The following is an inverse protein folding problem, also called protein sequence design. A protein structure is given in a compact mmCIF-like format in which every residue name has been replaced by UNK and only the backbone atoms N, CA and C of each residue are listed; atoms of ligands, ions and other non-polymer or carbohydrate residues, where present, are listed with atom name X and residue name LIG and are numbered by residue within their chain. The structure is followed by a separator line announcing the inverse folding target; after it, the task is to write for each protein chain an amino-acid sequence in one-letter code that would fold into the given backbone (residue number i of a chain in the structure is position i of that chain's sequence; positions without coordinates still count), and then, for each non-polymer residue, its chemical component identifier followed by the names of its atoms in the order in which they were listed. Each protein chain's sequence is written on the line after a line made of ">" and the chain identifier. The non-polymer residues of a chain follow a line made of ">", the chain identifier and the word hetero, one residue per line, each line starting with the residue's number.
data_IF_250481800546
#
_entry.id   IF_250481800546
#
_cell.length_a   1.000
_cell.length_b   1.000
_cell.length_c   1.000
_cell.angle_alpha   90.00
_cell.angle_beta   90.00
_cell.angle_gamma   90.00
#
_symmetry.space_group_name_H-M   'P 1'
#
loop_
_entity.id
_entity.type
_entity.pdbx_description
1 polymer ?
#
# COMPACT_ATOMS: atom_id res chain seq x y z
N UNK A 1 -24.35 -53.36 -14.83
CA UNK A 1 -24.07 -54.33 -15.99
C UNK A 1 -24.35 -52.89 -16.61
N UNK A 2 -24.00 -52.39 -17.34
CA UNK A 2 -24.17 -50.90 -18.88
C UNK A 2 -24.78 -51.16 -19.32
N UNK A 3 -25.59 -50.10 -19.92
CA UNK A 3 -25.22 -49.41 -20.70
C UNK A 3 -26.05 -48.09 -20.96
N UNK A 4 -25.04 -46.94 -21.03
CA UNK A 4 -25.83 -45.69 -21.46
C UNK A 4 -26.76 -45.41 -23.02
N UNK A 5 -27.37 -44.19 -22.33
CA UNK A 5 -27.68 -43.31 -23.66
C UNK A 5 -27.17 -41.94 -23.29
N UNK A 6 -26.66 -41.16 -23.91
CA UNK A 6 -26.58 -40.21 -23.33
C UNK A 6 -27.41 -39.06 -24.53
N UNK A 7 -28.73 -38.20 -24.70
CA UNK A 7 -29.15 -37.35 -25.15
C UNK A 7 -28.77 -36.23 -24.87
N UNK A 8 -27.82 -35.55 -25.59
CA UNK A 8 -27.37 -34.04 -26.13
C UNK A 8 -29.26 -33.77 -25.94
N UNK A 9 -29.24 -32.53 -25.06
CA UNK A 9 -29.99 -31.12 -25.32
C UNK A 9 -29.61 -30.04 -23.95
N UNK A 10 -28.91 -28.69 -24.28
CA UNK A 10 -28.53 -27.55 -22.79
C UNK A 10 -30.18 -28.01 -22.30
N UNK A 11 -30.70 -27.83 -21.36
CA UNK A 11 -31.34 -27.43 -20.55
C UNK A 11 -30.94 -27.01 -19.34
N UNK A 12 -30.30 -25.12 -19.45
CA UNK A 12 -30.32 -24.89 -18.02
C UNK A 12 -31.45 -25.58 -17.17
N UNK A 13 -31.42 -26.03 -15.53
CA UNK A 13 -31.90 -26.75 -14.90
C UNK A 13 -32.20 -24.89 -13.91
N UNK A 14 -33.26 -24.79 -14.58
CA UNK A 14 -33.56 -23.40 -13.43
C UNK A 14 -33.38 -23.11 -11.91
N UNK A 15 -33.12 -22.83 -11.64
CA UNK A 15 -33.22 -23.10 -9.89
C UNK A 15 -34.27 -22.97 -9.31
N UNK A 16 -35.20 -24.24 -8.82
CA UNK A 16 -36.48 -24.08 -7.99
C UNK A 16 -36.27 -22.37 -6.87
N UNK A 17 -36.88 -21.24 -6.69
CA UNK A 17 -37.02 -20.67 -5.98
C UNK A 17 -37.57 -20.83 -4.73
N UNK A 18 -36.42 -21.31 -3.55
CA UNK A 18 -36.97 -21.26 -2.15
C UNK A 18 -36.79 -19.66 -2.22
N UNK A 19 -38.00 -19.29 -1.58
CA UNK A 19 -37.98 -17.91 -0.90
C UNK A 19 -36.96 -17.21 0.09
N UNK A 20 -36.00 -17.18 -0.41
CA UNK A 20 -35.18 -16.66 1.39
C UNK A 20 -35.38 -15.15 0.87
N UNK A 21 -35.76 -14.45 2.43
CA UNK A 21 -36.11 -12.70 2.22
C UNK A 21 -34.84 -12.20 1.92
N UNK A 22 -35.35 -10.85 0.32
CA UNK A 22 -34.79 -10.20 -0.32
C UNK A 22 -33.42 -9.92 -0.09
N UNK A 23 -33.59 -9.47 1.52
CA UNK A 23 -32.11 -9.40 2.42
C UNK A 23 -31.10 -10.03 2.23
N UNK A 24 -31.36 -11.36 2.36
CA UNK A 24 -30.34 -12.56 2.60
C UNK A 24 -30.17 -12.74 1.62
N UNK A 25 -30.72 -12.70 0.39
CA UNK A 25 -30.14 -12.88 -1.26
C UNK A 25 -29.49 -11.68 -1.48
N UNK A 26 -29.54 -10.34 -1.08
CA UNK A 26 -28.90 -9.08 -1.17
C UNK A 26 -27.50 -9.11 -0.55
N UNK A 27 -27.22 -9.73 0.92
CA UNK A 27 -26.25 -10.14 1.59
C UNK A 27 -25.32 -10.71 0.95
N UNK A 28 -25.77 -11.90 0.51
CA UNK A 28 -25.30 -13.30 0.01
C UNK A 28 -24.63 -12.89 -1.71
N UNK A 29 -25.39 -12.12 -2.21
CA UNK A 29 -24.56 -11.57 -3.41
C UNK A 29 -24.09 -10.50 -3.03
N UNK A 30 -23.40 -9.37 -2.04
CA UNK A 30 -22.33 -8.82 -1.54
C UNK A 30 -21.78 -9.38 -1.32
N UNK A 31 -21.56 -9.90 -0.23
CA UNK A 31 -20.76 -11.47 -0.05
C UNK A 31 -19.94 -11.81 -0.90
N UNK A 32 -20.25 -11.97 -2.10
CA UNK A 32 -19.48 -13.09 -3.11
C UNK A 32 -19.12 -12.06 -4.08
N UNK A 33 -19.71 -10.61 -4.23
CA UNK A 33 -18.91 -9.74 -4.50
C UNK A 33 -17.96 -9.30 -4.10
N UNK A 34 -17.95 -8.97 -2.79
CA UNK A 34 -16.91 -8.88 -2.48
C UNK A 34 -15.72 -9.88 -2.55
N UNK A 35 -15.90 -11.19 -1.94
CA UNK A 35 -14.91 -12.21 -2.34
C UNK A 35 -14.70 -12.17 -3.64
N UNK A 36 -15.33 -12.22 -4.31
CA UNK A 36 -14.52 -12.43 -5.70
C UNK A 36 -13.63 -11.27 -6.14
N UNK A 37 -14.06 -9.98 -5.88
CA UNK A 37 -13.32 -8.59 -5.66
C UNK A 37 -11.93 -8.86 -5.03
N UNK A 38 -11.73 -9.58 -3.77
CA UNK A 38 -10.93 -10.29 -2.86
C UNK A 38 -9.64 -11.27 -3.18
N UNK A 39 -10.81 -12.03 -4.34
CA UNK A 39 -9.77 -13.11 -4.95
C UNK A 39 -9.24 -12.53 -6.06
N UNK A 40 -9.68 -11.49 -7.12
CA UNK A 40 -9.07 -11.16 -7.95
C UNK A 40 -7.81 -10.18 -7.54
N UNK A 41 -8.38 -8.77 -6.30
CA UNK A 41 -6.89 -8.30 -5.76
C UNK A 41 -5.73 -9.57 -5.71
N UNK A 42 -6.08 -10.69 -4.65
CA UNK A 42 -5.13 -11.73 -4.24
C UNK A 42 -4.56 -11.83 -5.94
N UNK A 43 -4.73 -11.76 -6.96
CA UNK A 43 -4.26 -12.15 -8.19
C UNK A 43 -3.46 -10.78 -8.78
N UNK A 44 -3.88 -9.73 -8.48
CA UNK A 44 -3.89 -8.35 -9.17
C UNK A 44 -2.31 -8.59 -8.38
N UNK A 45 -2.14 -7.98 -6.90
CA UNK A 45 -1.52 -8.27 -6.19
C UNK A 45 -0.21 -8.66 -7.11
N UNK A 46 0.08 -9.83 -7.34
CA UNK A 46 1.19 -10.87 -8.05
C UNK A 46 1.55 -10.44 -9.40
N UNK A 47 0.29 -9.69 -10.18
CA UNK A 47 0.93 -9.26 -11.46
C UNK A 47 0.74 -7.70 -11.67
N UNK A 48 0.59 -6.62 -10.83
CA UNK A 48 0.75 -5.36 -10.79
C UNK A 48 -0.12 -4.33 -9.12
N UNK A 49 1.02 -4.48 -8.54
CA UNK A 49 1.78 -4.10 -7.31
C UNK A 49 0.60 -2.29 -7.48
N UNK A 50 1.09 -1.83 -8.35
CA UNK A 50 0.91 -0.12 -8.19
C UNK A 50 -0.90 -0.22 -8.63
N UNK A 51 -1.38 -0.87 -9.71
CA UNK A 51 -2.97 -0.94 -9.60
C UNK A 51 -3.81 -1.21 -8.47
N UNK A 52 -3.19 -2.26 -7.71
CA UNK A 52 -3.32 -2.57 -6.47
C UNK A 52 -3.47 -1.70 -5.46
N UNK A 53 -2.16 -0.85 -5.22
CA UNK A 53 -1.82 -0.03 -4.07
C UNK A 53 -2.83 1.16 -5.02
N UNK A 54 -3.25 1.91 -6.10
CA UNK A 54 -4.03 2.78 -6.41
C UNK A 54 -5.11 2.33 -7.05
N UNK A 55 -5.78 1.35 -7.14
CA UNK A 55 -7.26 1.54 -6.73
C UNK A 55 -8.53 1.67 -6.38
N UNK A 56 -9.27 2.43 -7.04
CA UNK A 56 -9.98 3.03 -5.93
C UNK A 56 -10.91 2.46 -4.67
N UNK A 57 -10.49 3.10 -3.60
CA UNK A 57 -10.74 2.04 -2.28
C UNK A 57 -10.79 3.67 -1.50
N UNK A 58 -11.50 2.95 -0.35
CA UNK A 58 -11.60 3.91 1.08
C UNK A 58 -10.04 3.84 1.97
N UNK A 59 -10.14 4.65 2.88
CA UNK A 59 -8.80 4.91 3.67
C UNK A 59 -8.23 3.51 4.11
N UNK A 60 -9.41 3.17 4.53
CA UNK A 60 -8.93 1.82 5.44
C UNK A 60 -8.47 0.66 4.69
N UNK A 61 -9.05 0.30 3.35
CA UNK A 61 -8.90 -0.85 2.77
C UNK A 61 -7.09 -0.18 1.78
N UNK A 62 -7.08 1.16 1.82
CA UNK A 62 -5.80 1.63 1.45
C UNK A 62 -4.21 1.18 2.65
N UNK A 63 -4.74 1.74 3.41
CA UNK A 63 -3.93 1.35 4.78
C UNK A 63 -3.65 -0.27 4.85
N UNK A 64 -4.85 -1.57 5.15
CA UNK A 64 -4.05 -2.64 4.82
C UNK A 64 -3.67 -3.32 3.54
N UNK A 65 -3.56 -2.38 2.41
CA UNK A 65 -2.56 -3.03 1.45
C UNK A 65 -0.91 -2.57 1.80
N UNK A 66 -1.19 -1.85 2.49
CA UNK A 66 0.20 -0.50 2.39
C UNK A 66 0.86 -1.75 3.55
N UNK A 67 -0.18 -2.43 4.39
CA UNK A 67 0.94 -3.09 5.66
C UNK A 67 0.70 -4.23 4.91
N UNK A 68 0.31 -5.04 3.94
CA UNK A 68 0.44 -6.23 3.99
C UNK A 68 1.73 -6.23 2.78
N UNK A 69 1.91 -4.95 2.12
CA UNK A 69 2.90 -4.47 1.12
C UNK A 69 4.57 -4.31 2.38
N UNK A 70 4.39 -4.34 2.97
CA UNK A 70 5.28 -3.77 4.07
C UNK A 70 5.73 -4.90 4.75
N UNK A 71 4.46 -5.75 4.89
CA UNK A 71 5.18 -7.24 6.03
C UNK A 71 5.99 -8.15 4.97
N UNK A 72 5.57 -8.44 3.51
CA UNK A 72 6.23 -8.71 2.59
C UNK A 72 7.41 -8.14 1.89
N UNK A 73 8.03 -7.17 2.05
CA UNK A 73 9.18 -6.49 2.65
C UNK A 73 9.93 -7.00 3.41
N UNK A 74 9.63 -6.92 4.65
CA UNK A 74 9.92 -7.14 5.69
C UNK A 74 10.49 -8.43 6.07
N UNK A 75 9.77 -9.71 5.02
CA UNK A 75 10.08 -10.95 4.97
C UNK A 75 11.11 -11.24 3.74
N UNK A 76 11.02 -10.17 3.23
CA UNK A 76 12.57 -10.10 2.02
C UNK A 76 11.99 -10.91 0.56
N UNK A 77 10.61 -10.95 0.67
CA UNK A 77 9.90 -10.66 -0.35
C UNK A 77 10.10 -9.94 -1.48
N UNK A 78 9.73 -9.96 -2.89
CA UNK A 78 10.05 -9.11 -3.66
C UNK A 78 8.81 -8.12 -3.89
N UNK A 79 8.18 -7.93 -3.21
CA UNK A 79 6.49 -6.92 -3.28
C UNK A 79 5.90 -6.05 -4.57
N UNK A 80 7.06 -5.66 -4.95
CA UNK A 80 7.57 -4.34 -5.71
C UNK A 80 8.04 -4.74 -6.80
N UNK A 81 7.73 -4.07 -7.68
CA UNK A 81 8.80 -4.30 -8.95
C UNK A 81 9.43 -2.79 -8.67
N UNK A 82 10.56 -2.66 -9.99
CA UNK A 82 10.86 -1.06 -10.01
C UNK A 82 10.12 0.01 -10.57
N UNK A 83 8.73 -0.46 -11.70
CA UNK A 83 7.84 0.19 -12.21
C UNK A 83 6.74 0.61 -10.95
N UNK A 84 6.23 -0.56 -10.17
CA UNK A 84 5.53 -0.01 -8.69
C UNK A 84 5.98 1.32 -8.04
N UNK A 85 7.45 0.94 -7.64
CA UNK A 85 7.98 2.10 -7.12
C UNK A 85 8.16 3.69 -7.69
N UNK A 86 8.50 3.34 -9.08
CA UNK A 86 8.64 4.47 -9.53
C UNK A 86 6.64 5.46 -9.99
N UNK A 87 5.98 4.39 -10.18
CA UNK A 87 4.43 5.24 -10.16
C UNK A 87 4.12 5.09 -8.95
N UNK A 88 4.44 4.58 -7.48
CA UNK A 88 4.37 5.57 -6.34
C UNK A 88 5.41 6.82 -6.22
N UNK A 89 6.15 6.73 -6.45
CA UNK A 89 6.45 8.31 -6.89
C UNK A 89 6.23 9.32 -7.18
N UNK A 90 5.80 9.26 -8.38
CA UNK A 90 4.75 10.14 -9.39
C UNK A 90 3.65 10.39 -8.80
N UNK A 91 3.03 9.71 -7.61
CA UNK A 91 1.38 9.61 -7.28
C UNK A 91 1.57 10.74 -5.70
N UNK A 92 3.08 9.97 -5.38
CA UNK A 92 3.16 11.07 -3.76
C UNK A 92 2.40 12.26 -3.85
N UNK A 93 2.94 13.11 -4.63
CA UNK A 93 2.39 14.72 -4.26
C UNK A 93 0.72 14.81 -4.87
N UNK A 94 0.26 13.72 -5.18
CA UNK A 94 -1.11 13.67 -5.38
C UNK A 94 -1.89 13.07 -4.13
N UNK A 95 -1.65 12.65 -3.39
CA UNK A 95 -2.25 11.72 -1.91
C UNK A 95 -2.76 12.50 -1.00
N UNK A 96 -3.64 12.27 -0.15
CA UNK A 96 -3.92 13.26 0.88
C UNK A 96 -3.23 12.75 2.01
N UNK A 97 -3.16 13.48 3.10
CA UNK A 97 -2.26 13.42 4.19
C UNK A 97 -2.83 11.72 5.15
N UNK A 98 -3.66 11.68 4.82
CA UNK A 98 -3.84 10.07 5.73
C UNK A 98 -2.97 8.63 4.46
N UNK A 99 -3.18 8.66 3.63
CA UNK A 99 -2.53 8.44 1.90
C UNK A 99 -1.17 8.38 2.82
N UNK A 100 -0.36 9.37 2.50
CA UNK A 100 0.72 9.44 2.90
C UNK A 100 1.21 8.94 4.02
N UNK A 101 0.84 9.48 5.07
CA UNK A 101 0.59 8.57 6.73
C UNK A 101 0.97 7.04 6.10
N UNK A 102 0.25 6.72 5.45
CA UNK A 102 0.31 5.04 5.90
C UNK A 102 1.55 5.12 4.63
N UNK A 103 1.92 5.61 3.28
CA UNK A 103 2.77 5.35 2.80
C UNK A 103 3.99 5.73 3.13
N UNK A 104 4.31 6.31 4.28
CA UNK A 104 5.44 6.68 5.40
C UNK A 104 6.21 4.85 5.70
N UNK A 105 5.21 4.07 6.22
CA UNK A 105 4.98 2.72 6.55
C UNK A 105 6.18 1.59 5.63
N UNK A 106 6.28 2.34 4.25
CA UNK A 106 6.95 1.76 3.45
C UNK A 106 8.17 1.98 3.40
N UNK A 107 8.70 3.03 4.00
CA UNK A 107 9.54 3.99 3.37
C UNK A 107 10.87 3.65 4.21
N UNK A 108 11.20 3.20 5.24
CA UNK A 108 12.31 2.21 5.87
C UNK A 108 12.54 1.02 5.04
N UNK A 109 11.55 0.00 5.08
CA UNK A 109 11.73 -1.16 4.46
C UNK A 109 11.88 -1.16 3.03
N UNK A 110 11.76 -0.12 2.56
CA UNK A 110 12.29 0.35 0.94
C UNK A 110 13.72 1.05 0.83
N UNK A 111 13.90 1.66 2.24
CA UNK A 111 15.24 2.23 2.42
C UNK A 111 16.41 1.12 2.38
N UNK A 112 15.98 0.40 3.57
CA UNK A 112 17.19 -0.98 3.13
C UNK A 112 17.04 -1.81 2.72
N UNK A 113 16.28 -2.33 1.34
CA UNK A 113 16.09 -2.74 0.29
C UNK A 113 17.34 -1.90 -0.80
N UNK A 114 18.37 -2.65 -1.13
CA UNK A 114 19.21 -1.58 -1.95
C UNK A 114 18.58 -1.40 -3.65
N UNK A 115 17.93 -1.97 -3.95
CA UNK A 115 17.01 -2.06 -5.40
C UNK A 115 16.32 -1.11 -5.22
N UNK A 116 15.46 -0.17 -4.08
CA UNK A 116 14.82 0.94 -3.90
C UNK A 116 15.29 1.80 -2.57
N UNK A 117 16.23 1.63 -2.56
CA UNK A 117 16.71 3.07 -1.24
C UNK A 117 16.99 4.30 -1.76
N UNK A 118 17.13 4.54 -2.75
CA UNK A 118 17.47 5.59 -4.21
C UNK A 118 15.85 6.29 -4.68
N UNK A 119 15.69 5.15 -4.95
CA UNK A 119 14.02 5.94 -5.22
C UNK A 119 12.79 5.92 -3.72
N UNK A 120 13.25 5.24 -2.55
CA UNK A 120 12.65 6.09 -1.21
C UNK A 120 12.94 7.11 -1.06
N UNK A 121 14.68 7.27 -0.48
CA UNK A 121 15.27 8.44 -0.09
C UNK A 121 14.43 9.57 -1.05
N UNK A 122 14.50 9.29 -2.50
CA UNK A 122 13.41 10.10 -3.31
C UNK A 122 11.92 10.72 -3.10
N UNK A 123 11.21 9.83 -2.39
CA UNK A 123 10.09 10.03 -2.06
C UNK A 123 9.58 10.72 -0.50
N UNK A 124 10.87 10.60 0.31
CA UNK A 124 11.18 11.29 2.08
C UNK A 124 11.44 12.51 1.00
N UNK A 125 12.74 13.22 0.46
CA UNK A 125 12.74 14.21 0.19
C UNK A 125 11.12 14.84 -0.23
N UNK A 126 10.16 14.18 -0.83
CA UNK A 126 8.83 15.30 -1.20
C UNK A 126 8.08 15.00 -0.06
N UNK A 127 8.38 13.92 1.02
CA UNK A 127 7.76 14.26 1.78
C UNK A 127 7.87 15.26 3.22
N UNK A 128 9.20 15.22 3.17
CA UNK A 128 9.73 16.50 4.24
C UNK A 128 9.29 18.04 3.25
N UNK A 129 9.24 17.85 2.66
CA UNK A 129 9.14 19.45 1.92
C UNK A 129 7.41 19.89 2.04
N UNK A 130 6.48 18.95 2.73
CA UNK A 130 4.77 18.62 2.32
C UNK A 130 4.78 19.51 3.70
N UNK A 131 3.00 20.78 3.21
CA UNK A 131 2.93 21.76 4.01
C UNK A 131 2.07 20.61 5.69
N UNK A 132 2.37 19.65 5.32
CA UNK A 132 1.78 19.52 6.66
C UNK A 132 2.59 18.73 7.43
N UNK A 133 2.65 18.89 8.50
CA UNK A 133 3.60 19.05 9.81
C UNK A 133 3.95 17.12 10.36
N UNK A 134 2.50 16.33 9.93
CA UNK A 134 2.57 15.25 10.32
C UNK A 134 3.18 14.42 9.13
N UNK A 135 3.11 14.61 8.15
CA UNK A 135 4.16 14.21 6.69
C UNK A 135 5.21 14.31 6.89
N UNK A 136 5.66 15.41 7.24
CA UNK A 136 6.95 16.18 7.81
C UNK A 136 7.61 14.98 8.61
N UNK A 137 6.75 14.62 10.12
CA UNK A 137 7.20 14.06 11.14
C UNK A 137 7.23 12.51 10.79
N UNK A 138 6.58 11.77 10.14
CA UNK A 138 6.78 10.82 9.34
C UNK A 138 7.77 10.34 8.07
N UNK A 139 8.37 11.14 7.69
CA UNK A 139 9.21 10.76 7.03
C UNK A 139 10.10 11.53 8.04
N UNK A 140 10.89 12.18 8.65
CA UNK A 140 11.56 11.57 9.92
C UNK A 140 11.53 10.51 10.62
N UNK A 141 10.52 9.80 11.14
CA UNK A 141 10.29 8.67 11.14
C UNK A 141 10.88 7.39 10.62
N UNK A 142 10.49 7.62 9.16
CA UNK A 142 10.86 6.23 8.32
C UNK A 142 12.43 6.24 8.10
N UNK A 143 12.92 7.43 8.15
CA UNK A 143 14.59 7.85 8.38
C UNK A 143 15.02 7.26 9.63
N UNK A 144 14.71 7.45 10.58
CA UNK A 144 15.03 6.97 12.22
C UNK A 144 15.23 5.82 12.12
N UNK A 145 14.40 4.57 11.17
CA UNK A 145 14.21 3.45 11.37
C UNK A 145 15.83 2.82 10.86
N UNK A 146 15.67 3.75 9.53
CA UNK A 146 17.03 3.07 8.86
C UNK A 146 18.84 3.88 9.12
N UNK A 147 18.63 4.32 9.95
CA UNK A 147 19.75 4.90 11.11
C UNK A 147 20.78 4.33 11.57
N UNK A 148 22.17 4.17 10.85
CA UNK A 148 22.92 2.86 11.80
C UNK A 148 22.94 2.30 10.71
N UNK A 149 21.86 1.90 10.52
CA UNK A 149 22.01 0.03 9.09
C UNK A 149 22.16 0.60 7.62
N UNK A 150 22.21 1.47 7.37
CA UNK A 150 21.84 1.77 6.24
C UNK A 150 22.35 3.33 5.55
N UNK A 151 23.55 3.43 5.20
CA UNK A 151 24.35 4.53 4.52
C UNK A 151 23.72 5.70 4.25
N UNK A 152 22.70 5.21 3.10
CA UNK A 152 21.57 6.79 2.53
C UNK A 152 20.83 7.50 3.74
N UNK A 153 20.36 6.87 4.76
CA UNK A 153 19.61 7.11 5.39
C UNK A 153 20.47 8.36 6.14
N UNK A 154 21.39 8.51 6.90
CA UNK A 154 22.54 9.38 7.12
C UNK A 154 22.63 10.71 6.01
N UNK A 155 22.88 10.37 4.99
CA UNK A 155 22.58 11.15 3.70
C UNK A 155 21.49 12.00 3.86
N UNK A 156 20.07 11.65 3.94
CA UNK A 156 18.95 12.26 3.87
C UNK A 156 18.36 13.01 5.18
N UNK A 157 19.35 12.58 6.26
CA UNK A 157 18.95 12.72 7.90
C UNK A 157 19.69 14.41 7.29
N UNK A 158 21.06 14.60 6.95
CA UNK A 158 21.75 15.53 6.90
C UNK A 158 20.59 16.45 6.21
N UNK A 159 20.07 15.81 5.01
CA UNK A 159 19.33 16.89 4.16
C UNK A 159 18.29 17.39 4.99
N UNK A 160 17.84 16.48 5.42
CA UNK A 160 16.35 17.16 6.37
C UNK A 160 16.81 17.90 7.50
N UNK A 161 17.94 17.91 8.29
CA UNK A 161 18.31 18.88 9.12
C UNK A 161 18.58 20.41 8.33
N UNK A 162 18.94 20.39 7.16
CA UNK A 162 18.80 21.41 6.41
C UNK A 162 17.43 22.28 5.83
N UNK A 163 16.67 21.35 5.24
CA UNK A 163 15.43 21.60 4.92
C UNK A 163 14.47 22.17 5.61
N UNK A 164 14.57 21.28 7.18
CA UNK A 164 13.96 21.88 8.53
C UNK A 164 14.13 22.77 9.35
N UNK A 165 15.52 23.47 8.75
CA UNK A 165 16.14 24.33 10.25
C UNK A 165 15.29 25.19 10.77
N UNK A 166 14.12 25.66 10.04
CA UNK A 166 13.37 26.65 10.40
C UNK A 166 11.79 26.49 10.76
N UNK A 167 11.76 24.73 11.19
CA UNK A 167 10.45 24.36 11.28
C UNK A 167 9.98 25.20 12.62
N UNK A 168 8.77 25.18 12.34
CA UNK A 168 7.45 25.76 13.11
C UNK A 168 6.67 25.29 14.07
N UNK A 169 6.61 23.88 13.88
CA UNK A 169 5.82 22.82 14.49
C UNK A 169 7.07 22.08 15.42
N UNK A 170 6.69 22.89 16.46
CA UNK A 170 7.32 22.17 17.81
C UNK A 170 7.99 20.40 17.88
N UNK A 171 6.85 19.76 17.62
CA UNK A 171 7.57 18.14 17.91
C UNK A 171 8.18 17.58 16.74
N UNK A 172 7.71 18.31 15.30
CA UNK A 172 8.97 17.90 14.23
C UNK A 172 10.03 18.09 14.56
N UNK A 173 10.09 19.23 15.10
CA UNK A 173 11.84 20.25 15.27
C UNK A 173 13.05 19.06 16.19
N UNK A 174 11.80 18.96 17.57
CA UNK A 174 12.15 18.01 18.59
C UNK A 174 12.32 16.90 18.26
N UNK A 175 11.88 16.17 17.85
CA UNK A 175 12.08 14.87 16.96
C UNK A 175 13.26 14.58 16.38
N UNK A 176 13.28 15.76 15.42
CA UNK A 176 14.58 15.92 14.47
C UNK A 176 15.86 16.27 14.90
N UNK A 177 15.68 16.91 16.79
CA UNK A 177 17.20 17.18 17.29
C UNK A 177 17.27 16.33 17.70
N UNK A 178 16.16 14.99 18.26
CA UNK A 178 17.25 13.58 18.64
C UNK A 178 17.34 12.97 18.21
N UNK A 179 17.40 13.11 16.41
CA UNK A 179 17.96 12.04 15.75
C UNK A 179 19.33 12.71 15.10
#
# INVERSE_FOLDING_TARGET
>A
MSTLLATNNGQFLSPTSSSGSSNEHYKIIQASQQAQRHWLEVKVWKYNTSLYLFSDLDIAEFENRIEDIRDELLEGHLALSKRDVNILKQRVGNLSVFQLLAVARLLSPLLENEVYSQDAASIISVFLQHPADEVRYAALEAISYALGEVPIAEEILAEAKNLLKNEESTFVREFLESL
#
